data_IF_779902789830
#
_entry.id   IF_779902789830
#
_cell.length_a   1.000
_cell.length_b   1.000
_cell.length_c   1.000
_cell.angle_alpha   90.00
_cell.angle_beta   90.00
_cell.angle_gamma   90.00
#
_symmetry.space_group_name_H-M   'P 1'
#
loop_
_entity.id
_entity.type
_entity.pdbx_description
1 polymer ?
#
# COMPACT_ATOMS: atom_id res chain seq x y z
N UNK A 1 7.67 9.70 29.20
CA UNK A 1 7.81 10.44 27.58
C UNK A 1 8.48 9.28 26.61
N UNK A 2 7.25 8.37 26.03
CA UNK A 2 7.35 7.23 24.58
C UNK A 2 8.18 8.01 23.52
N UNK A 3 9.38 7.83 22.85
CA UNK A 3 9.76 8.11 21.73
C UNK A 3 9.04 8.04 20.46
N UNK A 4 7.93 8.22 20.36
CA UNK A 4 7.05 8.08 18.96
C UNK A 4 7.54 8.88 17.99
N UNK A 5 8.84 7.52 17.54
CA UNK A 5 9.20 7.70 15.85
C UNK A 5 8.63 7.17 15.16
N UNK A 6 7.68 7.56 14.02
CA UNK A 6 7.09 6.94 13.43
C UNK A 6 8.07 6.19 12.38
N UNK A 7 8.00 4.60 12.35
CA UNK A 7 8.20 3.92 11.19
C UNK A 7 7.80 4.22 9.91
N UNK A 8 8.27 5.33 9.34
CA UNK A 8 8.46 5.30 8.29
C UNK A 8 9.64 5.05 7.07
N UNK A 9 9.77 3.41 6.77
CA UNK A 9 10.64 3.00 6.54
C UNK A 9 9.73 2.56 5.00
N UNK A 10 9.43 3.40 3.91
CA UNK A 10 8.91 2.88 2.57
C UNK A 10 9.62 3.36 2.06
N UNK A 11 10.24 2.69 0.61
CA UNK A 11 11.43 3.24 -0.48
C UNK A 11 10.22 4.04 -1.38
N UNK A 12 10.90 5.01 -1.74
CA UNK A 12 9.27 5.81 -2.44
C UNK A 12 10.38 5.71 -3.80
N UNK A 13 9.81 5.10 -4.96
CA UNK A 13 10.77 5.31 -6.41
C UNK A 13 10.39 5.36 -7.48
N UNK A 14 10.98 6.63 -8.11
CA UNK A 14 10.30 6.93 -9.41
C UNK A 14 9.65 5.82 -10.52
N UNK A 15 8.22 6.04 -10.79
CA UNK A 15 7.55 5.55 -11.60
C UNK A 15 8.75 4.62 -12.95
N UNK A 16 9.55 5.53 -13.62
CA UNK A 16 10.31 5.55 -14.43
C UNK A 16 11.43 4.15 -14.72
N UNK A 17 11.46 3.73 -13.18
CA UNK A 17 12.35 2.84 -12.46
C UNK A 17 11.44 1.27 -12.47
N UNK A 18 9.85 1.17 -12.78
CA UNK A 18 9.32 -0.01 -12.59
C UNK A 18 9.33 -0.60 -14.64
N UNK A 19 9.42 -1.30 -14.96
CA UNK A 19 9.06 -2.13 -15.42
C UNK A 19 7.66 -2.86 -15.09
N UNK A 20 6.69 -2.23 -15.40
CA UNK A 20 4.95 -2.88 -15.32
C UNK A 20 4.62 -3.99 -16.13
N UNK A 21 5.47 -4.79 -16.74
CA UNK A 21 4.80 -5.91 -17.48
C UNK A 21 4.22 -6.78 -16.63
N UNK A 22 4.40 -6.81 -15.15
CA UNK A 22 3.78 -8.08 -14.32
C UNK A 22 2.91 -7.58 -13.27
N UNK A 23 2.40 -6.31 -12.81
CA UNK A 23 1.67 -5.79 -11.66
C UNK A 23 0.47 -5.60 -12.53
N UNK A 24 -0.76 -6.24 -12.00
CA UNK A 24 -2.40 -6.33 -12.25
C UNK A 24 -2.58 -4.49 -11.54
N UNK A 25 -2.74 -3.36 -11.49
CA UNK A 25 -3.38 -2.59 -10.36
C UNK A 25 -5.03 -2.68 -10.83
N UNK A 26 -5.43 -2.67 -9.52
CA UNK A 26 -6.67 -2.51 -9.37
C UNK A 26 -7.29 -1.47 -9.23
N UNK A 27 -8.91 -0.80 -9.95
CA UNK A 27 -9.18 0.22 -9.19
C UNK A 27 -10.54 -0.58 -7.84
N UNK A 28 -10.56 0.14 -6.98
CA UNK A 28 -11.59 -0.04 -5.58
C UNK A 28 -12.56 1.08 -5.18
N UNK A 29 -13.83 0.27 -5.27
CA UNK A 29 -14.71 1.37 -4.63
C UNK A 29 -14.56 2.03 -3.06
N UNK A 30 -14.58 3.02 -2.86
CA UNK A 30 -14.06 3.96 -1.96
C UNK A 30 -14.63 3.44 -0.48
N UNK A 31 -14.15 2.90 0.33
CA UNK A 31 -14.64 2.75 1.68
C UNK A 31 -14.54 1.09 1.90
N UNK A 32 -13.87 0.28 0.84
CA UNK A 32 -14.29 -1.02 0.90
C UNK A 32 -13.17 -1.20 1.46
N UNK A 33 -12.99 -2.04 2.79
CA UNK A 33 -12.08 -3.14 3.14
C UNK A 33 -11.70 -4.03 2.05
N UNK A 34 -10.47 -3.98 2.01
CA UNK A 34 -9.58 -4.83 0.91
C UNK A 34 -8.53 -5.59 2.21
N UNK A 35 -8.46 -6.64 1.91
CA UNK A 35 -7.65 -7.67 2.51
C UNK A 35 -6.71 -8.14 1.39
N UNK A 36 -5.12 -8.13 0.54
CA UNK A 36 -4.51 -8.18 -0.09
C UNK A 36 -4.66 -9.74 -0.38
N UNK A 37 -4.32 -10.49 -0.98
CA UNK A 37 -4.02 -11.48 -1.54
C UNK A 37 -2.88 -12.41 -0.42
N UNK A 38 -3.13 -13.97 -0.10
CA UNK A 38 -2.38 -14.57 0.60
C UNK A 38 -0.99 -14.69 0.70
N UNK A 39 -0.25 -14.72 1.30
CA UNK A 39 1.34 -14.67 0.82
C UNK A 39 1.65 -13.11 0.14
N UNK A 40 1.00 -12.31 -0.04
CA UNK A 40 1.22 -10.94 0.13
C UNK A 40 2.73 -10.45 1.02
N UNK A 41 3.60 -10.02 0.67
CA UNK A 41 4.99 -9.72 1.38
C UNK A 41 5.00 -7.87 1.15
N UNK A 42 3.99 -7.44 0.04
CA UNK A 42 4.15 -5.76 0.02
C UNK A 42 2.50 -5.33 -0.57
N UNK A 43 2.52 -4.44 -0.46
CA UNK A 43 1.28 -3.60 -1.43
C UNK A 43 2.25 -2.69 -2.09
N UNK A 44 2.05 -2.48 -3.00
CA UNK A 44 2.58 -1.73 -4.45
C UNK A 44 1.41 -0.04 -4.24
N UNK A 45 1.42 0.60 -4.07
CA UNK A 45 0.46 2.20 -4.29
C UNK A 45 1.22 3.01 -5.42
N UNK A 46 0.27 3.09 -6.28
CA UNK A 46 0.43 4.41 -7.40
C UNK A 46 0.16 5.54 -7.41
N UNK A 47 0.53 6.32 -6.80
CA UNK A 47 0.13 7.68 -6.20
C UNK A 47 0.57 8.78 -7.25
N UNK A 48 1.07 8.32 -8.34
CA UNK A 48 1.22 9.58 -9.49
C UNK A 48 1.15 10.49 -9.84
N UNK A 49 -0.65 9.95 -10.50
CA UNK A 49 -1.45 11.15 -10.54
C UNK A 49 -2.64 11.81 -9.88
N UNK A 50 -1.68 11.73 -8.00
CA UNK A 50 -2.63 11.81 -6.95
C UNK A 50 -4.20 12.36 -7.04
N UNK A 51 -4.87 11.04 -6.89
CA UNK A 51 -6.44 11.34 -6.73
C UNK A 51 -6.83 10.31 -5.44
N UNK A 52 -6.66 9.76 -4.28
CA UNK A 52 -6.52 8.90 -3.93
C UNK A 52 -5.52 9.00 -2.66
N UNK A 53 -5.65 7.71 -1.54
CA UNK A 53 -5.25 7.52 -0.69
C UNK A 53 -5.50 6.06 0.04
N UNK A 54 -4.18 5.27 0.30
CA UNK A 54 -5.05 4.17 0.91
C UNK A 54 -4.89 4.41 3.04
N UNK A 55 -5.18 3.90 3.59
CA UNK A 55 -5.27 3.82 4.82
C UNK A 55 -5.55 2.32 5.57
N UNK A 56 -4.26 1.88 6.26
CA UNK A 56 -4.03 0.68 7.12
C UNK A 56 -4.09 0.40 8.01
N UNK A 57 -4.63 -0.45 8.41
CA UNK A 57 -5.38 -0.66 9.93
C UNK A 57 -5.19 -2.03 10.77
N UNK A 58 -4.91 -2.24 11.44
CA UNK A 58 -4.35 -3.46 12.39
C UNK A 58 -6.05 -4.39 12.04
N UNK A 59 -5.92 -5.86 11.86
CA UNK A 59 -6.57 -6.74 12.17
C UNK A 59 -8.09 -6.77 13.46
N UNK A 60 -6.90 -7.02 14.37
CA UNK A 60 -7.32 -7.11 15.61
C UNK A 60 -8.38 -6.18 16.18
N UNK A 61 -7.99 -4.94 16.08
CA UNK A 61 -8.93 -3.69 16.77
C UNK A 61 -9.15 -2.88 15.36
N UNK A 62 -8.79 -2.43 14.74
CA UNK A 62 -9.01 -1.68 13.62
C UNK A 62 -8.38 -0.18 13.51
N UNK A 63 -7.11 -0.93 14.73
CA UNK A 63 -6.37 0.55 14.86
C UNK A 63 -5.38 1.30 13.61
N UNK A 64 -5.71 2.49 13.60
CA UNK A 64 -4.87 3.07 12.69
C UNK A 64 -3.26 2.60 12.54
N UNK A 65 -2.64 2.12 11.60
CA UNK A 65 -1.03 1.75 11.47
C UNK A 65 -0.92 2.61 10.34
N UNK A 66 -1.26 3.07 9.50
CA UNK A 66 -0.05 4.19 8.55
C UNK A 66 -1.25 4.77 6.92
N UNK A 67 -1.03 5.26 6.30
CA UNK A 67 -1.24 6.27 4.97
C UNK A 67 -0.71 6.31 4.14
N UNK A 68 -0.95 5.99 3.29
CA UNK A 68 -0.22 6.47 1.98
C UNK A 68 -1.14 7.39 0.92
N UNK A 69 -0.42 8.41 0.44
CA UNK A 69 -1.63 9.45 -0.12
C UNK A 69 -0.83 10.33 -1.24
N UNK A 70 -1.74 11.79 -0.72
CA UNK A 70 -1.08 13.10 -1.89
C UNK A 70 0.23 13.36 -1.04
N UNK A 71 0.58 13.04 0.00
CA UNK A 71 1.97 13.69 0.18
C UNK A 71 2.97 12.51 -0.10
N UNK A 72 2.54 12.28 -0.93
CA UNK A 72 3.95 11.28 -1.74
C UNK A 72 3.54 10.93 -2.86
N UNK A 73 2.93 12.19 -3.66
CA UNK A 73 2.37 12.31 -5.08
C UNK A 73 3.42 12.33 -5.73
N UNK A 74 3.66 11.76 -7.13
CA UNK A 74 4.06 12.20 -7.89
C UNK A 74 5.16 10.48 -7.87
N UNK A 75 5.28 9.99 -6.71
CA UNK A 75 6.10 8.32 -6.58
C UNK A 75 5.04 7.07 -6.75
N UNK A 76 6.14 6.16 -6.44
CA UNK A 76 5.27 4.82 -6.62
C UNK A 76 5.88 4.18 -5.37
N UNK A 77 4.82 4.37 -4.53
CA UNK A 77 5.39 3.24 -3.11
C UNK A 77 5.19 2.14 -2.84
N UNK A 78 6.32 1.54 -2.20
CA UNK A 78 6.64 0.00 -1.76
C UNK A 78 6.03 0.37 0.12
N UNK A 79 4.36 -0.41 0.02
CA UNK A 79 4.54 -0.56 1.96
C UNK A 79 4.60 -2.17 2.17
N UNK A 80 5.94 -2.42 2.98
CA UNK A 80 5.87 -4.02 3.19
C UNK A 80 4.83 -4.06 4.11
N UNK A 81 4.31 -5.66 4.03
CA UNK A 81 2.90 -6.05 4.52
C UNK A 81 3.42 -6.97 5.70
N UNK A 82 2.40 -6.66 6.31
CA UNK A 82 1.98 -7.74 7.53
C UNK A 82 0.80 -8.37 7.10
N UNK A 83 1.09 -9.49 7.25
CA UNK A 83 -0.64 -10.32 7.07
C UNK A 83 -1.78 -10.28 8.48
N UNK A 84 -1.54 -9.07 9.18
CA UNK A 84 -2.33 -8.77 10.21
C UNK A 84 -2.48 -7.28 9.98
N UNK A 85 -2.65 -6.80 8.47
CA UNK A 85 -3.18 -5.68 8.37
C UNK A 85 -4.07 -6.23 7.37
N UNK A 86 -5.02 -4.91 7.22
CA UNK A 86 -6.25 -4.96 6.31
C UNK A 86 -6.10 -3.01 5.74
N UNK A 87 -6.61 -2.75 4.58
CA UNK A 87 -6.50 -1.28 3.77
C UNK A 87 -7.88 -0.99 3.16
N UNK A 88 -8.29 0.28 3.26
CA UNK A 88 -9.28 0.92 2.41
C UNK A 88 -8.50 2.30 1.36
N UNK A 89 -9.26 1.78 0.30
CA UNK A 89 -9.09 2.81 -0.40
C UNK A 89 -10.15 4.60 -0.14
N UNK A 90 -9.45 5.82 -0.83
CA UNK A 90 -10.65 6.36 -0.83
C UNK A 90 -10.08 7.76 -1.99
N UNK A 91 -11.12 7.75 -2.72
CA UNK A 91 -10.68 8.59 -4.53
C UNK A 91 -10.21 7.83 -5.21
N UNK A 92 -9.59 7.74 -6.42
CA UNK A 92 -8.99 7.22 -7.63
C UNK A 92 -7.40 7.23 -7.33
N UNK A 93 -7.40 5.77 -6.89
CA UNK A 93 -5.80 5.09 -6.74
C UNK A 93 -5.52 4.12 -7.05
N UNK A 94 -4.33 3.54 -7.72
CA UNK A 94 -4.16 2.18 -8.13
C UNK A 94 -3.52 1.71 -7.75
N UNK A 95 -3.80 -0.13 -7.01
CA UNK A 95 -2.85 -0.42 -5.35
C UNK A 95 -2.83 -2.02 -6.69
N UNK A 96 -1.26 -1.99 -6.17
CA UNK A 96 -0.87 -3.86 -6.54
C UNK A 96 -0.26 -4.42 -5.45
N UNK A 97 0.26 -5.64 -5.49
CA UNK A 97 0.59 -6.77 -4.61
C UNK A 97 1.54 -7.52 -5.27
N UNK A 98 3.07 -7.61 -4.71
CA UNK A 98 3.89 -8.40 -4.37
C UNK A 98 3.66 -9.49 -3.64
N UNK A 99 3.66 -10.64 -4.29
CA UNK A 99 3.01 -11.94 -3.99
C UNK A 99 4.58 -13.01 -3.54
N UNK A 100 5.08 -13.67 -2.05
CA UNK A 100 5.50 -14.59 -2.56
C UNK A 100 5.56 -15.65 -3.56
N UNK A 101 6.39 -15.88 -4.16
CA UNK A 101 6.52 -17.39 -4.76
C UNK A 101 6.97 -18.26 -3.71
N UNK A 102 6.11 -19.42 -3.46
CA UNK A 102 7.10 -20.26 -2.71
C UNK A 102 8.12 -20.66 -3.34
N UNK A 103 9.10 -20.11 -2.99
CA UNK A 103 10.32 -21.38 -3.88
C UNK A 103 10.79 -22.23 -3.07
N UNK A 104 10.34 -23.46 -3.49
CA UNK A 104 10.54 -24.67 -2.38
C UNK A 104 11.78 -25.07 -2.83
#
# INVERSE_FOLDING_TARGET
MADNKPLKTYHAYRSSDFKTSRLQLFGFAPATRIDPPQNSVAVVVDVVESQGAIRIFERKDDSYVNGVGTEEAGHMVIVPWNSGWWFRVSGSIRVGYAVANNVK
#
